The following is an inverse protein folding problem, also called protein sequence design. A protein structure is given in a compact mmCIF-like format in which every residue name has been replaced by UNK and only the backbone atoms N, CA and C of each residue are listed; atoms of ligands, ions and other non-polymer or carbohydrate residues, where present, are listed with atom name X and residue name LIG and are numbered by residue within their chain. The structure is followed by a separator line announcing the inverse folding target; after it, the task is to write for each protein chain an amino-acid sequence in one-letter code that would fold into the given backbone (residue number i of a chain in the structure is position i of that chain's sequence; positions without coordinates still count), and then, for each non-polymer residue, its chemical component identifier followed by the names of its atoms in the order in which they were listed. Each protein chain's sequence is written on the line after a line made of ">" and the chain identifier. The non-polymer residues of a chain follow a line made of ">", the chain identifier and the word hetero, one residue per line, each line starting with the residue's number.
data_IF_627752060388
#
_entry.id   IF_627752060388
#
_cell.length_a   1.000
_cell.length_b   1.000
_cell.length_c   1.000
_cell.angle_alpha   90.00
_cell.angle_beta   90.00
_cell.angle_gamma   90.00
#
_symmetry.space_group_name_H-M   'P 1'
#
loop_
_entity.id
_entity.type
_entity.pdbx_description
1 polymer ?
#
# COMPACT_ATOMS: atom_id res chain seq x y z
N UNK A 1 24.43 -55.81 12.87
CA UNK A 1 24.60 -54.98 12.20
C UNK A 1 23.76 -53.22 12.38
N UNK A 2 24.24 -52.45 12.88
CA UNK A 2 23.50 -51.10 12.99
C UNK A 2 23.35 -50.44 11.58
N UNK A 3 21.94 -50.31 11.28
CA UNK A 3 22.19 -49.38 9.87
C UNK A 3 21.55 -47.99 10.87
N UNK A 4 21.93 -47.15 10.70
CA UNK A 4 21.81 -45.37 11.52
C UNK A 4 20.99 -44.75 9.83
N UNK A 5 20.50 -43.40 10.01
CA UNK A 5 19.85 -42.44 9.42
C UNK A 5 19.11 -42.50 8.07
N UNK A 6 17.74 -41.80 8.02
CA UNK A 6 17.65 -40.31 8.14
C UNK A 6 16.24 -40.24 8.77
N UNK A 7 16.12 -39.29 10.16
CA UNK A 7 14.91 -38.46 10.26
C UNK A 7 14.97 -37.36 9.59
N UNK A 8 14.40 -36.75 8.21
CA UNK A 8 14.15 -35.49 7.72
C UNK A 8 12.71 -34.86 7.24
N UNK A 9 12.27 -34.57 8.07
CA UNK A 9 11.16 -33.32 7.80
C UNK A 9 11.45 -32.11 8.55
N UNK A 10 11.76 -31.13 7.39
CA UNK A 10 10.94 -30.10 7.68
C UNK A 10 10.03 -28.87 6.68
N UNK A 11 8.77 -28.86 6.93
CA UNK A 11 7.97 -27.74 7.21
C UNK A 11 8.14 -26.42 6.29
N UNK A 12 8.28 -26.14 5.23
CA UNK A 12 8.32 -25.22 4.47
C UNK A 12 7.12 -23.80 5.09
N UNK A 13 7.11 -23.22 6.13
CA UNK A 13 6.55 -22.24 6.14
C UNK A 13 6.85 -20.68 5.53
N UNK A 14 6.29 -20.85 4.22
CA UNK A 14 6.53 -19.54 3.93
C UNK A 14 5.83 -18.23 4.56
N UNK A 15 6.06 -17.91 5.72
CA UNK A 15 5.63 -16.83 6.29
C UNK A 15 5.57 -15.46 5.72
N UNK A 16 4.63 -15.08 4.76
CA UNK A 16 4.12 -13.97 4.93
C UNK A 16 4.90 -12.60 5.68
N UNK A 17 5.89 -12.66 6.48
CA UNK A 17 6.57 -11.77 7.44
C UNK A 17 6.44 -10.16 6.47
N UNK A 18 4.94 -9.45 6.49
CA UNK A 18 4.80 -8.43 6.00
C UNK A 18 5.40 -7.24 7.14
N UNK A 19 6.48 -6.96 6.50
CA UNK A 19 7.39 -6.04 7.75
C UNK A 19 6.58 -4.79 7.98
N UNK A 20 6.70 -4.67 9.58
CA UNK A 20 5.63 -3.12 9.71
C UNK A 20 6.15 -2.07 8.68
N UNK A 21 5.38 -1.48 8.49
CA UNK A 21 5.87 -0.18 7.76
C UNK A 21 6.17 0.95 8.65
N UNK A 22 6.53 0.67 9.82
CA UNK A 22 6.70 1.32 11.05
C UNK A 22 8.44 1.11 11.72
N UNK A 23 9.20 1.65 10.61
CA UNK A 23 10.92 1.38 11.21
C UNK A 23 11.69 2.60 10.65
N UNK A 24 12.54 3.34 11.31
CA UNK A 24 13.41 4.29 10.69
C UNK A 24 13.82 4.23 9.19
N UNK A 25 13.76 3.06 8.82
CA UNK A 25 13.89 2.89 6.88
C UNK A 25 12.69 2.60 6.12
N UNK A 26 11.41 3.31 6.88
CA UNK A 26 10.16 2.51 6.51
C UNK A 26 9.93 3.91 5.53
N UNK A 27 9.76 3.85 4.34
CA UNK A 27 8.31 4.99 3.47
C UNK A 27 7.87 5.67 3.92
N UNK A 28 8.24 6.80 4.26
CA UNK A 28 7.86 8.15 4.45
C UNK A 28 6.30 8.42 3.65
N UNK A 29 5.36 7.99 4.11
CA UNK A 29 3.94 7.90 3.15
C UNK A 29 3.27 9.05 4.57
N UNK A 30 2.61 9.95 3.61
CA UNK A 30 1.98 10.80 3.92
C UNK A 30 0.27 11.10 3.51
N UNK A 31 -0.23 10.64 4.29
CA UNK A 31 -1.42 10.40 3.65
C UNK A 31 -2.97 11.99 4.24
N UNK A 32 -3.45 12.19 3.39
CA UNK A 32 -4.95 13.34 3.55
C UNK A 32 -5.91 13.11 2.42
N UNK A 33 -7.06 13.24 3.12
CA UNK A 33 -8.37 13.33 2.17
C UNK A 33 -8.68 14.54 1.12
N UNK A 34 -8.56 14.19 0.12
CA UNK A 34 -9.24 14.80 -1.18
C UNK A 34 -10.46 15.18 -0.85
N UNK A 35 -11.28 16.98 -1.22
CA UNK A 35 -12.38 17.21 -1.49
C UNK A 35 -13.27 15.95 -2.33
N UNK A 36 -12.79 15.42 -3.64
CA UNK A 36 -13.92 14.50 -4.44
C UNK A 36 -14.05 13.14 -3.56
N UNK A 37 -15.08 13.25 -4.26
CA UNK A 37 -15.67 11.88 -3.40
C UNK A 37 -15.63 10.77 -4.60
N UNK A 38 -15.47 9.36 -4.07
CA UNK A 38 -15.20 8.27 -4.71
C UNK A 38 -16.52 7.07 -5.01
N UNK A 39 -17.34 7.66 -4.72
CA UNK A 39 -18.80 7.30 -4.14
C UNK A 39 -19.21 6.45 -3.28
N UNK A 40 -20.42 5.58 -3.36
CA UNK A 40 -20.65 4.97 -2.12
C UNK A 40 -20.30 5.33 -0.38
N UNK A 41 -20.61 6.31 -0.05
CA UNK A 41 -19.54 6.82 1.05
C UNK A 41 -17.92 6.63 0.81
N UNK A 42 -17.64 6.42 -0.04
CA UNK A 42 -15.36 6.92 0.09
C UNK A 42 -15.29 7.63 -0.61
N UNK A 43 -14.38 8.31 -0.18
CA UNK A 43 -13.80 9.25 -0.29
C UNK A 43 -12.27 9.18 -1.60
N UNK A 44 -11.71 9.99 -2.64
CA UNK A 44 -10.46 9.80 -2.36
C UNK A 44 -9.49 10.30 -1.65
N UNK A 45 -8.53 9.82 -1.33
CA UNK A 45 -7.33 10.20 -0.71
C UNK A 45 -6.23 10.45 -1.06
N UNK A 46 -5.40 11.32 -0.74
CA UNK A 46 -3.57 11.33 -1.64
C UNK A 46 -3.21 10.69 -0.98
N UNK A 47 -1.91 10.09 -1.39
CA UNK A 47 -0.37 9.38 -0.97
C UNK A 47 0.28 10.03 -1.44
N UNK A 48 1.44 10.86 -0.61
CA UNK A 48 2.66 11.31 -1.18
C UNK A 48 3.64 10.22 -0.48
N UNK A 49 4.52 10.15 -1.30
CA UNK A 49 5.77 9.16 -1.17
C UNK A 49 6.57 10.18 -1.05
N UNK A 50 8.32 9.55 -0.78
CA UNK A 50 9.80 10.00 -0.75
C UNK A 50 9.41 10.85 -1.89
N UNK A 51 9.91 12.18 -2.43
CA UNK A 51 10.29 12.63 -3.79
C UNK A 51 11.67 12.47 -4.17
N UNK A 52 12.33 12.24 -3.40
CA UNK A 52 13.67 11.30 -3.68
C UNK A 52 13.72 10.31 -4.17
N UNK A 53 12.64 9.29 -4.30
CA UNK A 53 12.90 8.12 -5.19
C UNK A 53 11.34 7.62 -5.80
N UNK A 54 11.62 7.87 -7.05
CA UNK A 54 10.37 7.83 -7.91
C UNK A 54 9.58 6.09 -8.15
N UNK A 55 8.82 5.48 -8.11
CA UNK A 55 7.93 4.61 -7.75
C UNK A 55 7.11 4.43 -8.69
N UNK A 56 6.80 2.88 -9.12
CA UNK A 56 5.94 2.66 -10.35
C UNK A 56 4.74 2.68 -9.61
N UNK A 57 3.64 2.35 -10.33
CA UNK A 57 2.37 2.46 -9.80
C UNK A 57 1.87 1.44 -9.29
N UNK A 58 2.45 -0.05 -9.03
CA UNK A 58 2.52 -0.94 -8.05
C UNK A 58 2.82 -0.81 -6.96
N UNK A 59 4.00 -0.27 -6.83
CA UNK A 59 4.83 -0.06 -5.47
C UNK A 59 4.53 0.97 -4.65
N UNK A 60 3.37 2.16 -5.30
CA UNK A 60 2.69 3.02 -4.71
C UNK A 60 1.35 2.28 -4.36
N UNK A 61 0.91 1.60 -4.69
CA UNK A 61 -0.31 0.51 -4.22
C UNK A 61 0.01 -0.29 -3.26
N UNK A 62 1.02 -0.55 -3.66
CA UNK A 62 1.25 -1.63 -2.12
C UNK A 62 1.81 -0.79 -0.80
N UNK A 63 2.37 0.01 -1.27
CA UNK A 63 2.62 0.95 0.03
C UNK A 63 1.60 1.69 0.79
N UNK A 64 0.67 1.83 -0.13
CA UNK A 64 -0.42 3.03 0.58
C UNK A 64 -1.25 1.59 0.92
N UNK A 65 -1.70 0.76 0.35
CA UNK A 65 -2.94 -0.17 0.95
C UNK A 65 -2.05 -0.81 2.66
N UNK A 66 -0.59 -1.02 2.13
CA UNK A 66 0.30 -1.61 3.49
C UNK A 66 -0.06 -0.28 4.96
N UNK A 67 0.26 1.10 4.64
CA UNK A 67 -0.02 2.08 5.47
C UNK A 67 -1.44 2.53 5.81
N UNK A 68 -2.54 2.07 4.76
CA UNK A 68 -3.46 2.23 5.55
C UNK A 68 -3.80 1.37 6.25
N UNK A 69 -3.65 -0.29 6.42
CA UNK A 69 -3.87 -1.41 6.79
C UNK A 69 -2.77 -0.86 8.45
N UNK A 70 -1.80 -0.72 8.70
CA UNK A 70 -1.11 0.19 9.90
C UNK A 70 -1.66 1.10 10.57
N UNK A 71 -2.37 1.86 9.91
CA UNK A 71 -2.80 3.01 10.39
C UNK A 71 -4.46 2.46 11.15
N UNK A 72 -4.99 1.79 10.43
CA UNK A 72 -6.31 1.06 10.75
C UNK A 72 -7.65 2.31 10.99
N UNK A 73 -7.56 3.27 10.72
CA UNK A 73 -8.49 4.24 10.96
C UNK A 73 -9.55 4.24 9.74
N UNK A 74 -8.57 3.66 8.53
CA UNK A 74 -9.50 3.77 7.00
C UNK A 74 -9.43 2.61 6.38
N UNK A 75 -10.20 2.39 5.54
CA UNK A 75 -10.42 0.63 4.94
C UNK A 75 -10.08 1.43 3.21
N UNK A 76 -9.20 0.23 2.65
CA UNK A 76 -8.84 0.67 1.05
C UNK A 76 -10.33 -0.03 0.67
N UNK A 77 -11.40 0.52 -0.30
CA UNK A 77 -12.34 0.45 -0.85
C UNK A 77 -12.13 -0.55 -2.28
N UNK A 78 -10.93 -0.20 -2.73
CA UNK A 78 -10.49 -0.77 -4.16
C UNK A 78 -10.94 -0.18 -5.15
N UNK A 79 -10.42 0.23 -6.61
CA UNK A 79 -10.97 0.80 -7.74
C UNK A 79 -9.76 -0.19 -8.67
N UNK A 80 -10.16 -0.21 -9.89
CA UNK A 80 -9.27 -0.79 -10.81
C UNK A 80 -8.07 -0.02 -11.11
N UNK A 81 -6.96 -0.65 -11.77
CA UNK A 81 -5.36 0.03 -11.23
C UNK A 81 -5.26 1.49 -12.16
N UNK A 82 -6.27 1.01 -13.76
CA UNK A 82 -6.81 2.16 -14.34
C UNK A 82 -6.85 3.44 -14.02
N UNK A 83 -8.07 2.99 -13.33
CA UNK A 83 -8.79 4.49 -12.45
C UNK A 83 -7.58 4.93 -11.38
N UNK A 84 -7.05 4.20 -10.37
CA UNK A 84 -6.54 4.97 -9.84
C UNK A 84 -4.99 5.64 -10.29
N UNK A 85 -4.74 5.30 -12.13
CA UNK A 85 -3.68 5.99 -13.05
C UNK A 85 -4.22 7.46 -13.25
N UNK A 86 -5.52 6.99 -13.60
CA UNK A 86 -6.28 8.17 -14.07
C UNK A 86 -6.51 9.50 -12.82
N UNK A 87 -7.08 9.05 -12.47
CA UNK A 87 -7.17 9.63 -10.57
C UNK A 87 -6.09 9.95 -10.22
N UNK A 88 -4.86 9.71 -10.56
CA UNK A 88 -3.62 9.86 -9.81
C UNK A 88 -3.38 11.00 -10.90
N UNK A 89 -3.74 10.94 -11.99
CA UNK A 89 -3.20 12.15 -13.04
C UNK A 89 -3.87 13.32 -12.94
N UNK A 90 -4.91 13.04 -12.77
CA UNK A 90 -6.21 14.09 -12.40
C UNK A 90 -5.81 15.15 -11.57
N UNK A 91 -5.78 14.54 -10.33
CA UNK A 91 -5.34 14.98 -8.91
C UNK A 91 -3.46 15.79 -9.36
N UNK A 92 -2.61 15.43 -9.86
CA UNK A 92 -1.51 15.76 -9.95
C UNK A 92 -0.26 15.35 -10.76
N UNK A 93 -0.44 15.34 -11.92
CA UNK A 93 0.16 14.94 -13.57
C UNK A 93 1.69 14.94 -12.99
N UNK A 94 2.30 16.45 -12.11
CA UNK A 94 3.17 16.61 -12.26
C UNK A 94 4.10 15.64 -11.77
N UNK A 95 3.43 14.99 -10.26
CA UNK A 95 4.18 13.91 -9.18
C UNK A 95 3.54 13.05 -9.33
N UNK A 96 3.47 12.70 -10.01
CA UNK A 96 1.84 11.36 -10.30
C UNK A 96 3.16 9.90 -10.38
N UNK A 97 4.51 9.91 -10.28
CA UNK A 97 5.27 9.35 -9.73
C UNK A 97 5.79 8.91 -7.92
N UNK A 98 5.43 10.14 -7.61
CA UNK A 98 5.43 10.46 -6.02
C UNK A 98 4.01 10.64 -5.24
N UNK A 99 3.12 10.44 -5.73
CA UNK A 99 1.76 10.53 -5.38
C UNK A 99 0.98 9.39 -5.98
N UNK A 100 -0.04 8.86 -5.23
CA UNK A 100 -1.45 7.94 -5.48
C UNK A 100 -2.43 8.67 -4.77
N UNK A 101 -3.50 8.97 -5.81
CA UNK A 101 -4.95 8.84 -5.34
C UNK A 101 -5.44 7.42 -5.26
N UNK A 102 -6.14 7.26 -4.20
CA UNK A 102 -6.67 6.02 -3.86
C UNK A 102 -8.16 6.55 -3.13
N UNK A 103 -9.00 5.36 -3.74
CA UNK A 103 -10.31 5.82 -2.42
C UNK A 103 -10.16 4.79 -1.56
N UNK A 104 -10.95 5.30 -0.06
CA UNK A 104 -10.93 5.19 1.53
C UNK A 104 -12.34 5.55 1.73
N UNK A 105 -12.64 4.38 2.58
CA UNK A 105 -13.62 5.35 3.46
C UNK A 105 -13.26 5.13 4.73
N UNK A 106 -13.41 6.35 5.59
CA UNK A 106 -12.73 6.31 7.08
C UNK A 106 -13.84 6.28 8.21
N UNK A 107 -13.38 5.94 9.00
CA UNK A 107 -14.72 6.40 10.29
C UNK A 107 -13.55 7.82 11.07
N UNK A 108 -15.01 8.74 11.13
CA UNK A 108 -14.63 9.85 11.54
C UNK A 108 -13.85 9.62 13.24
#
# INVERSE_FOLDING_TARGET
>A
MIRRATFLLPVLLAACAQAPVRGPDAPTVRHFESTETAGNGARWHIFLFDPSEPRDLDDRIALARAFVRAEGRCTWVGAPRDDLARQTAAQGARYAETMLAAPLRCTA
#
